data_IF_075141574537
#
_entry.id   IF_075141574537
#
_cell.length_a   1.000
_cell.length_b   1.000
_cell.length_c   1.000
_cell.angle_alpha   90.00
_cell.angle_beta   90.00
_cell.angle_gamma   90.00
#
_symmetry.space_group_name_H-M   'P 1'
#
loop_
_entity.id
_entity.type
_entity.pdbx_description
1 polymer ?
#
# COMPACT_ATOMS: atom_id res chain seq x y z
N UNK A 1 -27.39 20.53 -7.88
CA UNK A 1 -26.60 19.89 -7.21
C UNK A 1 -25.64 19.83 -5.96
N UNK A 2 -26.76 18.48 -5.39
CA UNK A 2 -25.50 18.00 -3.86
C UNK A 2 -24.59 17.55 -3.88
N UNK A 3 -23.25 18.13 -3.21
CA UNK A 3 -22.15 17.56 -3.17
C UNK A 3 -21.88 17.00 -1.51
N UNK A 4 -21.18 15.75 -1.71
CA UNK A 4 -20.95 14.71 -0.62
C UNK A 4 -22.01 13.52 -0.13
N UNK A 5 -23.04 13.31 -0.57
CA UNK A 5 -23.77 12.80 -0.55
C UNK A 5 -22.79 11.37 0.17
N UNK A 6 -23.50 10.59 1.40
CA UNK A 6 -22.84 9.03 1.39
C UNK A 6 -23.54 8.37 0.14
N UNK A 7 -22.90 7.13 0.21
CA UNK A 7 -23.31 6.01 -0.48
C UNK A 7 -24.63 5.19 0.21
N UNK A 8 -25.62 5.04 -0.41
CA UNK A 8 -26.70 4.45 0.19
C UNK A 8 -28.25 5.00 -0.24
N UNK A 9 -29.13 4.75 0.11
CA UNK A 9 -30.36 5.04 -0.24
C UNK A 9 -30.61 6.39 0.54
N UNK A 10 -31.37 7.07 -0.35
CA UNK A 10 -31.89 8.78 0.00
C UNK A 10 -33.33 8.62 -0.51
N UNK A 11 -33.55 9.57 0.22
CA UNK A 11 -35.14 10.26 -0.16
C UNK A 11 -34.68 11.59 -0.46
N UNK A 12 -35.40 11.91 -1.88
CA UNK A 12 -35.65 13.25 -1.89
C UNK A 12 -37.28 14.05 -1.75
N UNK A 13 -37.40 14.96 -1.00
CA UNK A 13 -38.94 15.41 -1.15
C UNK A 13 -38.66 16.70 -1.52
N UNK A 14 -39.58 16.69 -2.73
CA UNK A 14 -39.45 17.90 -3.50
C UNK A 14 -40.66 18.83 -3.32
N UNK A 15 -40.95 19.92 -2.63
CA UNK A 15 -42.32 20.68 -2.50
C UNK A 15 -42.30 22.02 -3.41
N UNK A 16 -43.06 22.06 -4.00
CA UNK A 16 -43.91 23.28 -4.86
C UNK A 16 -44.47 23.75 -3.77
N UNK A 17 -44.26 25.10 -3.44
CA UNK A 17 -45.56 26.26 -2.25
C UNK A 17 -46.17 26.52 -2.97
N UNK A 18 -46.62 26.35 -4.03
CA UNK A 18 -47.84 26.82 -4.58
C UNK A 18 -47.82 28.34 -4.93
N UNK A 19 -48.80 28.97 -5.65
CA UNK A 19 -48.45 29.85 -5.88
C UNK A 19 -50.09 30.71 -5.98
N UNK A 20 -50.54 31.91 -6.88
CA UNK A 20 -51.61 32.18 -6.81
C UNK A 20 -52.68 31.43 -8.00
N UNK A 21 -52.20 30.74 -8.67
CA UNK A 21 -53.34 29.54 -9.40
C UNK A 21 -52.82 27.96 -8.87
N UNK A 22 -52.06 27.82 -8.29
CA UNK A 22 -51.65 26.63 -8.16
C UNK A 22 -51.99 26.42 -6.73
N UNK A 23 -52.13 25.10 -6.04
CA UNK A 23 -51.97 24.74 -4.64
C UNK A 23 -50.65 24.46 -4.46
N UNK A 24 -49.97 24.07 -3.15
CA UNK A 24 -49.14 23.29 -2.75
C UNK A 24 -49.20 22.01 -3.55
N UNK A 25 -47.68 21.33 -3.75
CA UNK A 25 -47.68 19.88 -4.52
C UNK A 25 -46.15 19.06 -3.74
N UNK A 26 -46.56 18.29 -3.22
CA UNK A 26 -45.15 17.17 -3.20
C UNK A 26 -44.89 15.90 -3.62
N UNK A 27 -43.88 15.74 -4.09
CA UNK A 27 -43.43 14.65 -4.81
C UNK A 27 -42.28 13.98 -3.74
N UNK A 28 -42.30 12.86 -3.46
CA UNK A 28 -40.83 12.29 -2.94
C UNK A 28 -40.52 11.11 -4.13
N UNK A 29 -39.07 11.21 -4.02
CA UNK A 29 -38.54 10.21 -4.81
C UNK A 29 -37.16 9.29 -4.44
N UNK A 30 -37.24 8.16 -4.47
CA UNK A 30 -36.40 7.32 -3.18
C UNK A 30 -34.76 6.94 -4.78
N UNK A 31 -33.82 6.92 -4.38
CA UNK A 31 -32.28 6.95 -4.67
C UNK A 31 -31.34 6.29 -4.25
N UNK A 32 -30.43 5.91 -5.26
CA UNK A 32 -29.39 5.15 -4.25
C UNK A 32 -28.39 5.99 -4.96
N UNK A 33 -27.17 6.14 -3.96
CA UNK A 33 -25.87 6.79 -4.25
C UNK A 33 -25.16 5.61 -4.32
N UNK A 34 -24.06 5.82 -5.10
CA UNK A 34 -23.16 4.60 -5.22
C UNK A 34 -22.13 5.24 -4.27
N UNK A 35 -20.79 4.68 -3.80
CA UNK A 35 -19.84 4.97 -3.13
C UNK A 35 -18.90 5.50 -4.25
N UNK A 36 -18.38 6.47 -3.95
CA UNK A 36 -16.84 6.57 -4.43
C UNK A 36 -15.50 5.70 -4.78
N UNK A 37 -15.11 6.25 -5.30
CA UNK A 37 -13.25 5.27 -5.46
C UNK A 37 -12.86 4.43 -3.92
N UNK A 38 -13.11 3.27 -3.87
CA UNK A 38 -12.11 2.97 -2.59
C UNK A 38 -10.80 2.22 -3.14
N UNK A 39 -10.08 2.62 -1.93
CA UNK A 39 -8.53 2.67 -2.04
C UNK A 39 -8.17 1.40 -1.00
N UNK A 40 -7.22 0.53 -1.04
CA UNK A 40 -6.97 -0.67 -0.05
C UNK A 40 -5.30 -0.75 -1.05
N UNK A 41 -4.33 -0.35 0.24
CA UNK A 41 -2.68 -0.34 0.54
C UNK A 41 -2.14 -1.65 0.89
N UNK A 42 -1.76 -2.36 -0.08
CA UNK A 42 -1.02 -3.63 0.58
C UNK A 42 0.04 -3.50 0.03
N UNK A 43 1.40 -3.56 0.89
CA UNK A 43 2.75 -4.21 0.87
C UNK A 43 3.57 -5.54 1.20
N UNK A 44 4.05 -5.77 1.00
CA UNK A 44 4.86 -7.14 1.07
C UNK A 44 5.89 -7.27 0.39
N UNK A 45 6.88 -8.25 0.61
CA UNK A 45 8.08 -8.62 -0.32
C UNK A 45 8.27 -8.44 -1.73
N UNK A 46 7.03 -8.48 -2.53
CA UNK A 46 6.30 -8.45 -3.61
C UNK A 46 6.26 -7.19 -4.13
N UNK A 47 6.50 -6.16 -3.36
CA UNK A 47 6.28 -5.11 -3.44
C UNK A 47 4.98 -4.29 -2.56
N UNK A 48 4.81 -2.82 -2.91
CA UNK A 48 3.82 -1.86 -2.78
C UNK A 48 2.32 -2.00 -3.51
N UNK A 49 1.11 -2.21 -3.59
CA UNK A 49 -0.14 -2.26 -4.57
C UNK A 49 -0.96 -1.53 -4.12
N UNK A 50 -1.59 -0.81 -4.71
CA UNK A 50 -2.98 0.29 -4.26
C UNK A 50 -4.26 -0.71 -5.32
N UNK A 51 -5.08 -1.70 -4.58
CA UNK A 51 -6.26 -2.24 -5.32
C UNK A 51 -7.18 -1.17 -4.98
N UNK A 52 -7.72 -0.64 -6.33
CA UNK A 52 -8.64 -0.06 -6.00
C UNK A 52 -9.96 -0.39 -6.80
N UNK A 53 -11.25 -0.13 -6.50
CA UNK A 53 -12.13 -0.35 -6.42
C UNK A 53 -13.34 0.68 -7.50
N UNK A 54 -14.13 0.92 -8.16
CA UNK A 54 -14.67 1.86 -8.67
C UNK A 54 -16.04 1.54 -8.55
N UNK A 55 -17.30 2.44 -8.27
CA UNK A 55 -18.40 2.16 -7.84
C UNK A 55 -19.09 2.11 -9.26
N UNK A 56 -20.35 1.25 -9.18
CA UNK A 56 -21.20 1.36 -10.04
C UNK A 56 -21.24 0.30 -11.14
N UNK A 57 -21.64 0.03 -11.86
CA UNK A 57 -22.09 -0.84 -13.25
C UNK A 57 -20.88 -0.40 -14.02
N UNK A 58 -20.55 0.57 -14.35
CA UNK A 58 -19.11 0.97 -15.38
C UNK A 58 -18.02 0.09 -14.70
N UNK A 59 -17.61 -0.76 -15.08
CA UNK A 59 -16.63 -1.84 -15.06
C UNK A 59 -14.74 -2.41 -15.41
N UNK A 60 -15.05 -1.30 -16.62
CA UNK A 60 -14.07 -0.84 -17.44
C UNK A 60 -13.32 0.61 -17.46
N UNK A 61 -12.58 0.95 -17.64
CA UNK A 61 -12.02 2.21 -17.61
C UNK A 61 -10.40 1.77 -17.29
N UNK A 62 -9.62 3.38 -17.33
CA UNK A 62 -8.45 3.52 -16.93
C UNK A 62 -8.43 4.39 -15.56
N UNK A 63 -7.23 4.02 -14.50
CA UNK A 63 -7.13 4.87 -13.86
C UNK A 63 -5.67 5.08 -13.69
N UNK A 64 -5.54 6.53 -12.72
CA UNK A 64 -3.99 7.31 -12.63
C UNK A 64 -4.47 7.39 -10.97
N UNK A 65 -3.40 7.08 -10.86
CA UNK A 65 -2.79 7.57 -8.94
C UNK A 65 -1.87 8.14 -8.61
N UNK A 66 -1.73 9.26 -8.45
CA UNK A 66 -0.89 10.52 -8.38
C UNK A 66 -0.52 10.31 -7.24
N UNK A 67 1.02 10.08 -6.65
CA UNK A 67 1.36 10.25 -5.23
C UNK A 67 2.70 11.22 -5.64
N UNK A 68 2.67 12.04 -4.69
CA UNK A 68 3.84 13.25 -4.71
C UNK A 68 4.39 13.46 -6.51
N UNK A 69 3.81 13.69 -6.83
CA UNK A 69 4.03 13.81 -8.76
C UNK A 69 4.17 12.74 -9.52
N UNK A 70 4.14 11.77 -8.70
CA UNK A 70 4.55 10.49 -9.93
C UNK A 70 2.92 9.80 -10.02
N UNK A 71 3.02 9.38 -11.12
CA UNK A 71 2.22 9.12 -12.09
C UNK A 71 1.98 7.58 -11.91
N UNK A 72 1.55 6.82 -11.88
CA UNK A 72 0.71 5.29 -11.47
C UNK A 72 -0.14 4.76 -12.48
N UNK A 73 -0.25 4.11 -13.26
CA UNK A 73 -1.61 3.45 -14.20
C UNK A 73 -1.77 2.83 -14.22
N UNK A 74 -3.20 2.22 -14.12
CA UNK A 74 -3.69 1.02 -13.62
C UNK A 74 -5.08 0.63 -15.02
N UNK A 75 -5.32 -0.12 -15.45
CA UNK A 75 -6.49 -0.28 -16.11
C UNK A 75 -7.61 -1.34 -15.28
N UNK A 76 -8.95 -0.80 -15.36
CA UNK A 76 -10.10 -1.28 -14.51
C UNK A 76 -10.78 -2.24 -15.36
N UNK A 77 -10.65 -3.45 -14.55
CA UNK A 77 -11.32 -4.06 -15.11
C UNK A 77 -12.09 -5.08 -14.34
N UNK A 78 -13.27 -5.22 -14.58
CA UNK A 78 -14.80 -5.39 -13.48
C UNK A 78 -14.64 -5.10 -12.65
N UNK A 79 -14.40 -3.62 -12.91
CA UNK A 79 -14.72 -2.52 -11.35
C UNK A 79 -13.32 -2.78 -10.27
N UNK A 80 -12.02 -3.34 -10.58
CA UNK A 80 -11.14 -3.46 -10.13
C UNK A 80 -10.02 -2.87 -10.65
N UNK A 81 -9.01 -2.32 -10.23
CA UNK A 81 -7.33 -2.36 -10.43
C UNK A 81 -6.69 -2.72 -9.62
N UNK A 82 -5.06 -3.05 -9.95
CA UNK A 82 -4.21 -3.31 -9.11
C UNK A 82 -3.28 -2.77 -9.58
N UNK A 83 -2.52 -1.64 -8.89
CA UNK A 83 -1.51 -0.89 -9.06
C UNK A 83 -0.32 -0.81 -8.69
N UNK A 84 0.99 -1.63 -9.32
CA UNK A 84 1.88 -1.47 -8.38
C UNK A 84 3.01 0.06 -8.19
N UNK A 85 3.03 0.07 -6.94
CA UNK A 85 4.02 2.02 -6.08
C UNK A 85 4.93 1.48 -6.59
N UNK A 86 6.04 1.02 -7.91
CA UNK A 86 6.91 0.95 -7.96
C UNK A 86 8.08 2.17 -7.24
N UNK A 87 8.80 1.78 -6.70
CA UNK A 87 9.76 3.53 -5.80
C UNK A 87 8.96 4.35 -4.64
N UNK A 88 7.69 3.74 -4.47
CA UNK A 88 7.37 4.29 -3.15
C UNK A 88 7.35 4.57 -2.21
N UNK A 89 7.99 5.73 -1.93
CA UNK A 89 8.66 5.74 -0.36
C UNK A 89 7.58 5.41 0.94
N UNK A 90 7.71 5.01 2.05
CA UNK A 90 7.22 4.38 3.09
C UNK A 90 6.58 5.38 3.91
N UNK A 91 5.44 5.76 4.17
CA UNK A 91 5.06 7.15 4.86
C UNK A 91 3.67 7.63 4.48
N UNK A 92 2.95 8.59 5.24
CA UNK A 92 1.48 8.82 4.99
C UNK A 92 1.76 9.91 3.51
N UNK A 93 1.02 10.12 2.29
CA UNK A 93 1.33 10.94 1.00
C UNK A 93 0.05 11.10 1.04
N UNK A 94 -0.05 12.08 -0.07
CA UNK A 94 -1.39 13.35 -0.80
C UNK A 94 -1.39 12.49 -1.77
N UNK A 95 -2.15 11.68 -2.21
CA UNK A 95 -2.80 10.88 -3.26
C UNK A 95 -3.92 11.74 -3.87
N UNK A 96 -4.32 11.83 -5.20
CA UNK A 96 -5.03 11.95 -6.14
C UNK A 96 -5.25 11.18 -7.24
N UNK A 97 -6.27 10.60 -7.63
CA UNK A 97 -7.02 9.32 -7.48
C UNK A 97 -8.20 10.01 -8.77
N UNK A 98 -8.00 9.24 -10.48
CA UNK A 98 -8.31 9.88 -11.33
C UNK A 98 -9.07 8.34 -12.24
N UNK A 99 -10.24 8.38 -12.16
CA UNK A 99 -11.07 7.31 -13.03
C UNK A 99 -11.69 7.84 -14.11
N UNK A 100 -11.44 7.17 -15.14
CA UNK A 100 -12.08 7.35 -16.97
C UNK A 100 -12.55 6.18 -17.09
N UNK A 101 -13.69 6.23 -17.11
CA UNK A 101 -14.46 5.39 -17.31
C UNK A 101 -14.90 5.35 -19.11
N UNK A 102 -15.41 3.90 -19.43
CA UNK A 102 -15.56 3.46 -21.12
C UNK A 102 -15.89 4.99 -21.92
N UNK A 103 -16.89 5.17 -21.36
CA UNK A 103 -17.56 6.88 -22.18
C UNK A 103 -16.85 7.99 -21.97
N UNK A 104 -15.16 8.24 -21.31
CA UNK A 104 -14.86 9.18 -21.22
C UNK A 104 -15.03 10.20 -19.83
N UNK A 105 -15.84 9.45 -19.23
CA UNK A 105 -16.05 10.27 -18.03
C UNK A 105 -15.46 10.31 -16.45
N UNK A 106 -14.99 11.61 -16.21
CA UNK A 106 -13.85 11.69 -15.56
C UNK A 106 -14.61 11.71 -14.55
N UNK A 107 -14.00 10.77 -12.78
CA UNK A 107 -14.13 11.26 -11.69
C UNK A 107 -12.89 11.05 -11.00
N UNK A 108 -12.66 12.09 -10.03
CA UNK A 108 -11.41 12.35 -9.19
C UNK A 108 -11.80 12.37 -8.26
N UNK A 109 -10.61 11.96 -7.47
CA UNK A 109 -10.64 11.77 -5.61
C UNK A 109 -9.41 11.91 -4.81
N UNK A 110 -9.62 13.21 -3.84
CA UNK A 110 -8.35 13.40 -3.37
C UNK A 110 -8.74 12.79 -2.27
N UNK A 111 -7.33 12.27 -1.63
CA UNK A 111 -7.19 11.43 -0.57
C UNK A 111 -6.00 11.45 -0.16
N UNK A 112 -5.86 11.23 1.78
CA UNK A 112 -4.38 10.42 2.11
C UNK A 112 -4.00 8.87 1.98
N UNK A 113 -3.19 8.21 1.66
CA UNK A 113 -2.50 7.09 1.75
C UNK A 113 -1.43 6.65 2.77
N UNK A 114 -1.49 5.73 3.35
CA UNK A 114 -0.42 5.32 4.19
C UNK A 114 -0.15 4.19 3.11
N UNK A 115 1.51 4.10 2.81
CA UNK A 115 2.24 3.42 2.63
C UNK A 115 2.85 2.65 3.51
N UNK A 116 2.96 1.25 3.79
CA UNK A 116 3.70 0.66 5.22
C UNK A 116 4.99 0.78 4.85
N UNK A 117 6.36 0.20 5.77
CA UNK A 117 7.24 -0.09 5.27
C UNK A 117 6.77 -1.39 4.89
N UNK A 118 7.39 -2.24 3.74
CA UNK A 118 8.06 -3.57 3.34
C UNK A 118 8.67 -4.55 4.49
N UNK A 119 8.05 -5.42 4.75
CA UNK A 119 8.67 -6.79 5.61
C UNK A 119 9.86 -7.28 4.89
N UNK A 120 10.98 -7.50 5.57
CA UNK A 120 12.08 -8.56 5.09
C UNK A 120 11.89 -9.62 5.82
N UNK A 121 12.57 -10.72 5.32
CA UNK A 121 12.70 -11.80 5.25
C UNK A 121 14.51 -11.86 5.91
N UNK A 122 14.52 -12.25 7.37
CA UNK A 122 16.29 -12.24 7.73
C UNK A 122 16.27 -13.97 7.54
N UNK A 123 17.48 -14.61 6.56
CA UNK A 123 17.90 -16.15 6.94
C UNK A 123 19.55 -16.47 7.70
N UNK A 124 20.00 -17.08 7.73
CA UNK A 124 21.22 -16.96 8.21
C UNK A 124 21.54 -18.50 8.21
N UNK A 125 23.31 -18.72 7.71
CA UNK A 125 23.48 -19.43 7.04
C UNK A 125 24.93 -19.22 8.25
N UNK A 126 25.91 -20.70 8.58
CA UNK A 126 26.69 -20.56 9.59
C UNK A 126 27.77 -21.72 8.98
N UNK A 127 29.11 -21.19 8.51
CA UNK A 127 29.98 -22.00 8.20
C UNK A 127 31.74 -21.65 9.23
N UNK A 128 32.04 -23.30 9.04
CA UNK A 128 33.11 -23.22 10.03
C UNK A 128 34.53 -23.48 8.62
N UNK A 129 35.50 -23.05 8.79
CA UNK A 129 36.54 -22.74 8.05
C UNK A 129 37.94 -22.71 9.13
N UNK A 130 39.21 -22.79 8.48
CA UNK A 130 40.47 -22.66 9.32
C UNK A 130 40.08 -21.07 9.65
N UNK A 131 39.57 -20.34 9.71
CA UNK A 131 40.16 -18.78 9.90
C UNK A 131 39.02 -18.79 11.18
N UNK A 132 38.17 -20.16 11.30
CA UNK A 132 37.04 -19.59 12.22
C UNK A 132 35.68 -19.64 12.16
N UNK A 133 34.44 -19.01 13.26
CA UNK A 133 33.08 -19.60 12.64
C UNK A 133 32.73 -18.31 11.69
N UNK A 134 32.17 -18.47 10.82
CA UNK A 134 31.53 -17.43 9.59
C UNK A 134 29.81 -17.37 9.65
N UNK A 135 29.72 -16.44 10.32
CA UNK A 135 27.68 -16.10 10.28
C UNK A 135 27.65 -15.16 8.74
N UNK A 136 26.79 -15.63 8.29
CA UNK A 136 26.39 -15.13 6.94
C UNK A 136 24.83 -14.80 7.07
N UNK A 137 24.79 -13.56 6.83
CA UNK A 137 23.18 -12.73 7.14
C UNK A 137 22.79 -12.60 5.65
N UNK A 138 21.48 -13.16 4.99
CA UNK A 138 20.67 -12.86 3.61
C UNK A 138 19.62 -11.80 4.42
N UNK A 139 19.26 -10.69 3.75
CA UNK A 139 17.95 -10.05 3.70
C UNK A 139 17.12 -9.58 2.56
N UNK A 140 16.06 -10.19 2.51
CA UNK A 140 15.34 -10.18 1.03
C UNK A 140 13.78 -9.12 1.86
N UNK A 141 13.64 -8.26 0.73
CA UNK A 141 14.05 -8.13 -0.24
C UNK A 141 15.71 -7.07 -0.49
N UNK A 142 16.53 -7.93 -1.43
CA UNK A 142 18.15 -7.17 -1.05
C UNK A 142 18.17 -5.40 -0.69
N UNK A 143 18.38 -5.49 0.05
CA UNK A 143 18.96 -4.07 0.72
C UNK A 143 20.39 -3.98 1.43
N UNK A 144 20.54 -2.09 1.60
CA UNK A 144 21.67 -1.86 2.08
C UNK A 144 21.45 -1.60 3.73
N UNK A 145 22.64 -2.06 4.98
CA UNK A 145 21.73 -1.39 6.13
C UNK A 145 22.64 -2.07 7.46
N UNK A 146 22.65 -2.22 8.31
CA UNK A 146 23.51 -2.59 9.78
C UNK A 146 22.38 -3.57 9.44
N UNK A 147 23.32 -5.13 10.29
CA UNK A 147 22.74 -6.09 11.16
C UNK A 147 23.48 -6.07 12.25
N UNK A 148 23.04 -6.08 13.24
CA UNK A 148 23.37 -6.57 14.77
C UNK A 148 23.43 -8.26 14.87
N UNK A 149 24.63 -9.30 14.62
CA UNK A 149 25.20 -10.16 15.31
C UNK A 149 24.67 -10.60 16.51
N UNK A 150 24.37 -11.15 17.54
CA UNK A 150 24.77 -11.34 18.60
C UNK A 150 24.99 -12.76 19.04
N UNK A 151 26.16 -13.21 19.28
CA UNK A 151 26.61 -14.76 19.54
C UNK A 151 26.71 -14.55 20.87
N UNK A 152 25.82 -15.39 21.44
CA UNK A 152 26.41 -15.94 22.74
C UNK A 152 26.77 -14.44 23.78
N UNK A 153 25.44 -13.56 23.48
CA UNK A 153 25.96 -11.92 24.36
C UNK A 153 26.93 -11.22 23.92
N UNK A 154 27.54 -11.58 22.52
CA UNK A 154 28.60 -10.77 21.93
C UNK A 154 28.12 -9.87 21.19
N UNK A 155 27.83 -8.75 20.44
CA UNK A 155 27.09 -8.05 19.61
C UNK A 155 28.60 -7.72 18.51
N UNK A 156 28.01 -8.14 17.29
CA UNK A 156 29.03 -7.78 16.28
C UNK A 156 27.95 -6.39 15.07
N UNK A 157 28.08 -5.46 15.02
CA UNK A 157 28.06 -4.15 13.98
C UNK A 157 28.25 -4.63 12.74
N UNK A 158 27.64 -5.28 11.44
CA UNK A 158 28.18 -5.54 10.46
C UNK A 158 26.82 -4.48 9.20
N UNK A 159 28.27 -3.96 8.31
CA UNK A 159 27.34 -3.24 7.40
C UNK A 159 26.84 -4.44 6.59
N UNK A 160 25.22 -4.26 5.72
CA UNK A 160 25.01 -4.76 4.89
C UNK A 160 25.29 -4.49 3.36
N UNK A 161 25.18 -5.27 2.29
CA UNK A 161 25.43 -4.58 0.90
C UNK A 161 24.89 -5.49 0.45
N UNK A 162 23.44 -5.00 -0.98
CA UNK A 162 22.67 -5.73 -1.49
C UNK A 162 22.41 -7.20 -0.91
N UNK A 163 22.00 -6.80 0.62
CA UNK A 163 21.26 -8.03 1.16
C UNK A 163 21.86 -9.25 2.16
N UNK A 164 23.06 -8.52 1.74
CA UNK A 164 24.20 -9.84 2.78
C UNK A 164 24.87 -9.26 3.52
N UNK A 165 25.53 -9.40 4.68
CA UNK A 165 25.88 -9.52 5.51
C UNK A 165 27.27 -10.66 5.92
N UNK A 166 28.41 -10.58 6.30
CA UNK A 166 29.05 -11.76 6.67
C UNK A 166 30.14 -11.27 8.07
N UNK A 167 29.74 -11.61 9.08
CA UNK A 167 30.88 -11.76 10.35
C UNK A 167 31.18 -12.94 10.64
N UNK A 168 32.70 -13.27 10.87
CA UNK A 168 33.99 -14.21 11.06
C UNK A 168 34.07 -13.74 12.33
N UNK A 169 33.92 -14.78 13.61
CA UNK A 169 34.38 -15.22 14.70
C UNK A 169 35.43 -16.38 14.56
N UNK A 170 36.54 -15.33 15.39
CA UNK A 170 37.73 -16.90 15.95
C UNK A 170 37.68 -16.88 17.07
N UNK A 171 38.19 -18.09 17.40
CA UNK A 171 38.28 -19.03 18.42
C UNK A 171 36.87 -19.38 19.11
N UNK A 172 36.09 -19.36 18.56
CA UNK A 172 34.87 -19.81 19.24
C UNK A 172 34.80 -20.76 19.45
N UNK A 173 34.62 -21.30 21.36
CA UNK A 173 34.94 -22.87 21.31
C UNK A 173 33.83 -24.23 21.02
N UNK A 174 34.13 -25.25 20.42
CA UNK A 174 33.31 -26.24 20.55
C UNK A 174 32.61 -26.49 21.34
N UNK A 175 31.24 -26.23 20.94
CA UNK A 175 29.55 -26.77 21.36
C UNK A 175 28.93 -26.13 20.52
N UNK A 176 27.38 -25.73 21.40
CA UNK A 176 26.40 -25.05 20.48
C UNK A 176 26.49 -24.14 21.12
N UNK A 177 26.15 -23.03 19.99
CA UNK A 177 26.41 -21.65 19.73
C UNK A 177 24.68 -20.79 19.71
N UNK A 178 24.25 -20.15 20.16
CA UNK A 178 23.23 -19.17 20.08
C UNK A 178 23.21 -17.79 19.17
N UNK A 179 23.01 -17.78 17.33
CA UNK A 179 23.59 -16.30 17.12
C UNK A 179 21.60 -15.62 17.20
N UNK A 180 21.64 -14.40 17.57
CA UNK A 180 20.60 -13.99 17.35
C UNK A 180 20.72 -12.36 16.49
N UNK A 181 20.06 -12.58 15.14
CA UNK A 181 20.50 -11.52 14.38
C UNK A 181 19.28 -10.37 14.28
N UNK A 182 19.54 -9.01 14.22
CA UNK A 182 18.62 -7.98 14.15
C UNK A 182 19.08 -7.16 12.46
N UNK A 183 18.19 -6.73 12.04
CA UNK A 183 17.93 -5.81 10.85
C UNK A 183 17.65 -4.70 11.51
N UNK A 184 18.73 -3.21 11.18
CA UNK A 184 18.27 -2.56 11.38
C UNK A 184 18.13 -1.16 10.85
#
# INVERSE_FOLDING_TARGET
TVKDLPAGNHTAVVTFMGNDKYNEVSVTENFTTEGGVKLNVTSGTNGTFVNVTVPGNNTNGTIKVIIDNVIYNGTVVNGTAVINLTNATPGVHNATIIYIDGNNNTSELNTTIVIPKLDAEVSVDVREDLNGTTVIVKVEPATDGIVLVNIDGTGYYVNMTNGSAEVTVKDLPAGNHTAVVTFM
#
